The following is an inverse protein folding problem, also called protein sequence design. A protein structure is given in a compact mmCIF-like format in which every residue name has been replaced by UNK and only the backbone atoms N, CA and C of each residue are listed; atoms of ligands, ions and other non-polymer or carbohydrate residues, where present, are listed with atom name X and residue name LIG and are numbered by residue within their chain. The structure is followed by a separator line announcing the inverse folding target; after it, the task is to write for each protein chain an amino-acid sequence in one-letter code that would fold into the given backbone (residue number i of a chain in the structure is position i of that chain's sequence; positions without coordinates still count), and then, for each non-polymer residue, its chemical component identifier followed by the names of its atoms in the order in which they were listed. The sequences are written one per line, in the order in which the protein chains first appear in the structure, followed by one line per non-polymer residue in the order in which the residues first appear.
data_IF_411504324439
#
_entry.id   IF_411504324439
#
_cell.length_a   1.000
_cell.length_b   1.000
_cell.length_c   1.000
_cell.angle_alpha   90.00
_cell.angle_beta   90.00
_cell.angle_gamma   90.00
#
_symmetry.space_group_name_H-M   'P 1'
#
loop_
_entity.id
_entity.type
_entity.pdbx_description
1 polymer ?
#
# COMPACT_ATOMS: atom_id res chain seq x y z
N UNK A 1 -12.87 -6.38 26.28
CA UNK A 1 -12.96 -7.28 24.61
C UNK A 1 -12.27 -6.75 23.97
N UNK A 2 -10.63 -7.26 23.56
CA UNK A 2 -9.78 -6.55 22.93
C UNK A 2 -9.95 -7.29 21.60
N UNK A 3 -10.54 -6.33 20.74
CA UNK A 3 -10.70 -6.15 19.10
C UNK A 3 -9.45 -6.37 18.96
N UNK A 4 -8.71 -7.44 17.79
CA UNK A 4 -7.28 -7.21 17.12
C UNK A 4 -8.07 -7.13 15.66
N UNK A 5 -7.75 -5.61 14.95
CA UNK A 5 -8.65 -5.65 14.17
C UNK A 5 -7.86 -5.98 12.78
N UNK A 6 -7.52 -6.62 11.52
CA UNK A 6 -7.03 -6.41 10.02
C UNK A 6 -6.00 -6.94 10.25
N UNK A 7 -5.48 -8.32 10.29
CA UNK A 7 -4.53 -8.75 9.26
C UNK A 7 -4.36 -8.67 7.91
N UNK A 8 -4.65 -7.38 7.28
CA UNK A 8 -4.46 -7.42 6.08
C UNK A 8 -4.02 -8.27 5.12
N UNK A 9 -3.80 -8.48 3.75
CA UNK A 9 -2.85 -9.33 3.20
C UNK A 9 -1.69 -9.04 2.80
N UNK A 10 -1.70 -7.30 3.00
CA UNK A 10 -0.31 -6.76 2.98
C UNK A 10 0.06 -6.63 4.23
N UNK A 11 -0.58 -6.64 5.64
CA UNK A 11 0.07 -6.98 6.90
C UNK A 11 0.69 -8.44 7.29
N UNK A 12 0.04 -9.42 6.42
CA UNK A 12 0.82 -10.99 6.65
C UNK A 12 1.79 -11.10 5.79
N UNK A 13 2.14 -9.86 4.69
CA UNK A 13 2.84 -10.47 3.72
C UNK A 13 4.53 -9.87 4.86
N UNK A 14 3.66 -8.19 5.12
CA UNK A 14 4.76 -7.77 5.96
C UNK A 14 5.57 -8.18 7.07
N UNK A 15 4.23 -8.85 7.64
CA UNK A 15 4.62 -10.13 9.36
C UNK A 15 5.62 -10.89 8.76
N UNK A 16 5.44 -11.56 7.36
CA UNK A 16 6.37 -12.74 7.06
C UNK A 16 7.75 -12.09 6.53
N UNK A 17 7.84 -10.82 5.84
CA UNK A 17 8.94 -10.04 6.07
C UNK A 17 9.70 -9.57 6.54
N UNK A 18 9.61 -9.16 7.98
CA UNK A 18 9.97 -8.54 8.93
C UNK A 18 9.89 -9.24 10.45
N UNK A 19 9.44 -10.43 10.59
CA UNK A 19 10.00 -11.56 10.89
C UNK A 19 10.99 -12.17 10.15
N UNK A 20 12.71 -11.72 10.30
CA UNK A 20 13.97 -12.44 10.32
C UNK A 20 14.07 -14.44 10.60
N UNK A 21 12.98 -14.61 10.52
CA UNK A 21 12.54 -16.37 11.51
C UNK A 21 11.68 -17.03 10.64
N UNK A 22 11.44 -16.66 8.99
CA UNK A 22 11.22 -17.99 8.30
C UNK A 22 12.77 -18.20 7.32
N UNK A 23 13.25 -19.53 6.86
CA UNK A 23 14.31 -19.54 5.75
C UNK A 23 13.63 -19.46 4.45
N UNK A 24 14.33 -19.20 4.01
CA UNK A 24 13.50 -18.86 2.07
C UNK A 24 13.02 -19.79 1.94
N UNK A 25 13.39 -21.34 2.10
CA UNK A 25 12.18 -22.67 1.93
C UNK A 25 11.16 -22.68 2.53
N UNK A 26 10.70 -22.24 3.74
CA UNK A 26 10.22 -22.53 4.01
C UNK A 26 9.03 -21.18 3.74
N UNK A 27 9.59 -20.04 3.71
CA UNK A 27 8.13 -19.34 2.40
C UNK A 27 8.01 -19.62 1.56
N UNK A 28 9.08 -20.09 0.63
CA UNK A 28 8.79 -20.92 -0.72
C UNK A 28 7.38 -21.91 -0.39
N UNK A 29 7.33 -22.68 0.80
CA UNK A 29 6.57 -24.05 1.16
C UNK A 29 5.36 -23.58 1.75
N UNK A 30 5.06 -22.14 2.01
CA UNK A 30 3.84 -21.47 2.45
C UNK A 30 3.23 -21.06 1.70
N UNK A 31 3.80 -20.30 0.87
CA UNK A 31 3.48 -19.83 -0.55
C UNK A 31 3.37 -21.12 -1.77
N UNK A 32 3.74 -21.88 -1.94
CA UNK A 32 3.32 -23.13 -2.75
C UNK A 32 2.05 -23.39 -2.06
N UNK A 33 1.95 -23.62 -0.76
CA UNK A 33 0.59 -24.38 -0.29
C UNK A 33 -0.81 -23.07 -0.40
N UNK A 34 -0.34 -22.08 -0.82
CA UNK A 34 -1.10 -20.94 -0.48
C UNK A 34 -1.69 -20.53 -2.08
N UNK A 35 -0.93 -21.37 -2.98
CA UNK A 35 -1.07 -20.86 -4.72
C UNK A 35 -1.19 -22.28 -4.97
N UNK A 36 -1.23 -23.13 -4.56
CA UNK A 36 -1.47 -24.69 -4.80
C UNK A 36 -3.03 -24.89 -6.05
N UNK A 37 -4.10 -23.85 -5.22
CA UNK A 37 -5.67 -23.87 -5.87
C UNK A 37 -5.70 -22.04 -6.42
N UNK A 38 -4.38 -21.83 -6.83
CA UNK A 38 -4.23 -20.02 -7.75
C UNK A 38 -3.48 -20.82 -9.05
N UNK A 39 -4.33 -19.96 -9.65
CA UNK A 39 -3.14 -20.49 -11.40
C UNK A 39 -2.21 -19.25 -10.83
N UNK A 40 -0.98 -19.72 -11.30
CA UNK A 40 0.57 -18.87 -11.09
C UNK A 40 0.45 -17.87 -11.73
N UNK A 41 -0.18 -17.03 -12.94
CA UNK A 41 -0.22 -15.97 -13.53
C UNK A 41 -1.15 -14.99 -12.68
N UNK A 42 -2.53 -15.45 -12.00
CA UNK A 42 -3.01 -14.77 -11.11
C UNK A 42 -2.09 -14.39 -10.02
N UNK A 43 -1.64 -14.93 -9.24
CA UNK A 43 -0.17 -14.68 -7.99
C UNK A 43 0.55 -14.09 -8.28
N UNK A 44 1.01 -14.24 -9.46
CA UNK A 44 2.09 -13.33 -10.27
C UNK A 44 1.42 -11.99 -10.38
N UNK A 45 0.22 -11.59 -10.79
CA UNK A 45 -0.78 -10.00 -11.42
C UNK A 45 -0.82 -9.74 -10.32
N UNK A 46 -1.24 -10.37 -8.80
CA UNK A 46 -1.83 -9.84 -7.92
C UNK A 46 -0.62 -9.58 -6.76
N UNK A 47 0.45 -10.14 -6.73
CA UNK A 47 1.96 -9.93 -6.36
C UNK A 47 2.41 -8.47 -6.95
N UNK A 48 2.22 -8.14 -8.27
CA UNK A 48 2.68 -7.26 -9.25
C UNK A 48 1.95 -5.68 -8.41
N UNK A 49 0.14 -6.09 -8.14
CA UNK A 49 -0.47 -4.92 -8.09
C UNK A 49 0.09 -4.75 -6.64
N UNK A 50 0.29 -5.38 -5.31
CA UNK A 50 0.79 -5.61 -4.07
C UNK A 50 2.56 -4.38 -4.30
N UNK A 51 2.91 -4.64 -4.88
CA UNK A 51 4.51 -4.27 -5.24
C UNK A 51 4.15 -2.67 -5.51
N UNK A 52 3.42 -2.48 -6.88
CA UNK A 52 3.34 -1.29 -7.35
C UNK A 52 2.72 -0.36 -5.96
N UNK A 53 1.64 -0.69 -5.19
CA UNK A 53 0.74 -0.14 -4.41
C UNK A 53 2.04 0.34 -2.90
N UNK A 54 2.72 -0.67 -2.82
CA UNK A 54 3.49 -0.29 -2.02
C UNK A 54 4.66 0.68 -2.00
N UNK A 55 4.98 0.51 -3.55
CA UNK A 55 6.48 1.37 -3.91
C UNK A 55 5.41 2.66 -3.84
N UNK A 56 4.42 3.15 -4.63
CA UNK A 56 3.68 4.32 -4.83
C UNK A 56 3.28 5.10 -3.59
N UNK A 57 3.15 4.38 -2.49
CA UNK A 57 2.98 4.94 -1.01
C UNK A 57 4.30 5.39 -0.20
N UNK A 58 5.62 5.13 -0.55
CA UNK A 58 7.04 5.23 -0.59
C UNK A 58 7.35 6.22 -1.55
N UNK A 59 6.54 6.36 -2.48
CA UNK A 59 7.10 7.69 -3.43
C UNK A 59 6.60 9.01 -3.18
N UNK A 60 5.39 9.06 -2.48
CA UNK A 60 4.34 9.48 -1.86
C UNK A 60 4.64 10.25 -0.53
N UNK A 61 4.95 9.59 0.26
CA UNK A 61 5.31 9.52 1.78
C UNK A 61 7.07 10.29 1.54
N UNK A 62 7.94 10.51 0.46
CA UNK A 62 8.73 10.59 0.45
C UNK A 62 9.12 12.20 -0.38
N UNK A 63 7.69 12.24 -0.76
CA UNK A 63 7.55 13.55 -1.87
C UNK A 63 8.07 13.73 -2.91
N UNK A 64 8.07 12.64 -3.39
CA UNK A 64 8.37 12.85 -4.48
C UNK A 64 7.22 12.50 -6.09
N UNK A 65 6.03 12.34 -5.28
CA UNK A 65 4.70 12.52 -6.23
C UNK A 65 3.92 13.04 -5.59
N UNK A 66 2.56 13.31 -5.77
CA UNK A 66 1.69 14.01 -5.42
C UNK A 66 0.70 12.97 -5.24
N UNK A 67 -0.81 13.61 -4.39
CA UNK A 67 -1.59 12.31 -4.11
C UNK A 67 -2.34 12.03 -5.58
N UNK A 68 -2.40 13.39 -6.44
CA UNK A 68 -2.93 12.99 -8.21
C UNK A 68 -2.22 11.91 -8.35
N UNK A 69 -1.23 12.09 -8.51
CA UNK A 69 -0.11 11.28 -9.40
C UNK A 69 0.15 9.79 -8.87
N UNK A 70 -0.09 9.59 -7.39
CA UNK A 70 -0.51 8.44 -6.28
C UNK A 70 -1.41 7.85 -6.86
N UNK A 71 -2.75 8.22 -6.91
CA UNK A 71 -4.33 7.85 -7.32
C UNK A 71 -4.16 7.11 -8.50
N UNK A 72 -3.56 8.01 -9.45
CA UNK A 72 -2.80 7.54 -10.97
C UNK A 72 -2.23 6.38 -10.84
N UNK A 73 -1.24 6.09 -10.76
CA UNK A 73 -0.56 5.20 -10.43
C UNK A 73 -0.46 3.91 -10.13
N UNK A 74 -1.99 4.20 -8.95
CA UNK A 74 -2.39 2.71 -8.06
C UNK A 74 -4.01 2.75 -9.17
N UNK A 75 -4.40 3.31 -10.09
CA UNK A 75 -5.39 2.88 -10.83
C UNK A 75 -7.18 3.09 -9.49
N UNK A 76 -6.87 3.72 -8.86
CA UNK A 76 -7.83 4.06 -8.15
C UNK A 76 -8.34 5.77 -7.63
N UNK A 77 -9.41 5.82 -7.03
CA UNK A 77 -10.06 7.59 -6.82
C UNK A 77 -8.87 7.83 -5.91
N UNK A 78 -8.60 9.33 -5.64
CA UNK A 78 -7.80 10.39 -5.11
C UNK A 78 -8.70 10.06 -3.26
N UNK A 79 -9.88 9.55 -3.07
CA UNK A 79 -10.56 9.12 -2.12
C UNK A 79 -9.79 7.91 -1.17
N UNK A 80 -9.67 7.00 -2.23
CA UNK A 80 -9.34 5.18 -2.19
C UNK A 80 -8.14 5.47 -1.76
N UNK A 81 -7.05 6.39 -2.91
CA UNK A 81 -5.35 6.71 -2.45
C UNK A 81 -5.41 7.16 -0.77
N UNK A 82 -6.19 8.14 -0.25
CA UNK A 82 -6.03 8.68 1.16
C UNK A 82 -6.23 7.66 2.29
N UNK A 83 -7.38 6.91 2.45
CA UNK A 83 -7.77 5.85 2.78
C UNK A 83 -6.53 4.17 2.86
N UNK A 84 -5.75 4.68 1.78
CA UNK A 84 -4.68 3.54 1.62
C UNK A 84 -3.76 4.28 1.97
N UNK A 85 -3.36 5.50 1.92
CA UNK A 85 -1.93 6.00 2.86
C UNK A 85 -2.46 5.76 4.42
N UNK A 86 -3.45 6.32 4.36
CA UNK A 86 -3.64 6.04 6.05
C UNK A 86 -3.97 4.48 6.67
N UNK A 87 -4.45 3.49 6.02
CA UNK A 87 -4.21 2.17 6.01
C UNK A 87 -2.42 2.09 6.10
N UNK A 88 -1.58 2.25 5.67
CA UNK A 88 -0.03 2.19 5.93
C UNK A 88 0.89 3.31 6.23
N UNK A 89 0.01 3.91 7.15
CA UNK A 89 0.56 5.12 8.47
C UNK A 89 1.16 5.91 8.04
N UNK A 90 0.71 6.32 6.55
CA UNK A 90 1.22 7.80 6.14
C UNK A 90 0.41 8.44 6.37
N UNK A 91 1.10 9.91 6.92
CA UNK A 91 0.34 10.62 7.64
C UNK A 91 0.62 11.61 6.65
N UNK A 92 -0.36 13.07 5.96
CA UNK A 92 -0.45 13.48 4.65
C UNK A 92 0.69 14.74 4.65
N UNK A 93 1.44 14.38 3.26
CA UNK A 93 2.19 15.14 3.12
C UNK A 93 2.18 16.41 2.14
N UNK A 94 1.35 16.94 3.02
CA UNK A 94 0.45 18.59 2.32
C UNK A 94 1.61 19.56 2.44
N UNK A 95 2.34 20.08 1.70
CA UNK A 95 3.16 21.03 1.77
C UNK A 95 2.22 22.45 2.03
N UNK A 96 2.79 23.40 2.23
CA UNK A 96 2.26 24.78 2.80
C UNK A 96 1.74 25.69 1.33
N UNK A 97 2.38 25.43 0.67
CA UNK A 97 2.03 25.81 -0.90
C UNK A 97 0.89 25.15 -1.17
N UNK A 98 0.23 23.79 -1.09
CA UNK A 98 -0.55 23.11 -1.29
C UNK A 98 -2.03 23.56 -0.68
N UNK A 99 -1.60 23.66 0.84
CA UNK A 99 -2.69 24.49 1.87
C UNK A 99 -3.15 25.95 1.51
N UNK A 100 -2.27 26.56 0.75
CA UNK A 100 -2.24 28.09 0.25
C UNK A 100 -3.16 28.16 -0.80
N UNK A 101 -2.77 27.11 -1.80
CA UNK A 101 -3.79 26.92 -3.12
C UNK A 101 -5.22 26.60 -2.36
N UNK A 102 -5.22 25.71 -1.83
CA UNK A 102 -6.80 25.07 -1.42
C UNK A 102 -7.63 26.24 -0.88
N UNK A 103 -6.49 27.16 0.29
CA UNK A 103 -8.11 28.37 0.59
C UNK A 103 -7.79 29.32 0.17
N UNK A 104 -6.91 29.33 -1.27
CA UNK A 104 -7.73 30.25 -2.47
C UNK A 104 -8.33 29.93 -3.24
N UNK A 105 -8.77 29.13 -3.17
CA UNK A 105 -10.00 28.06 -4.37
C UNK A 105 -11.19 28.28 -2.98
N UNK A 106 -11.30 27.99 -2.01
CA UNK A 106 -12.25 28.07 -1.00
C UNK A 106 -12.95 29.60 -0.83
N UNK A 107 -11.91 30.41 -1.25
CA UNK A 107 -12.34 31.61 -1.04
C UNK A 107 -13.04 32.66 -2.30
N UNK A 108 -12.83 31.93 -3.01
CA UNK A 108 -13.64 31.99 -4.33
C UNK A 108 -14.75 31.27 -4.53
#
# INVERSE_FOLDING_TARGET
MRYIPYLTPSALIVHLFKKKVLSKEKAETHINELIEDVDESTAIRQFIRLGVMWYVVELYKAGKITLGEAAELSGVSLRRMLDILAEHGVKGNVKMDQQIKALNYAKK
#
